data_IF_519389929705
#
_entry.id   IF_519389929705
#
_cell.length_a   1.000
_cell.length_b   1.000
_cell.length_c   1.000
_cell.angle_alpha   90.00
_cell.angle_beta   90.00
_cell.angle_gamma   90.00
#
_symmetry.space_group_name_H-M   'P 1'
#
loop_
_entity.id
_entity.type
_entity.pdbx_description
1 polymer ?
#
# COMPACT_ATOMS: atom_id res chain seq x y z
N UNK A 1 -1.88 26.84 12.79
CA UNK A 1 -2.10 25.60 13.14
C UNK A 1 -1.14 24.61 12.33
N UNK A 2 -0.51 23.78 12.95
CA UNK A 2 0.37 22.73 11.91
C UNK A 2 -0.18 21.65 11.28
N UNK A 3 0.43 21.57 9.94
CA UNK A 3 -0.63 20.38 9.45
C UNK A 3 -0.34 19.06 9.39
N UNK A 4 -0.92 18.49 10.07
CA UNK A 4 -0.61 16.58 10.11
C UNK A 4 -0.12 16.14 8.74
N UNK A 5 0.73 14.74 9.57
CA UNK A 5 1.73 14.07 8.29
C UNK A 5 0.49 12.79 8.01
N UNK A 6 0.06 12.58 7.18
CA UNK A 6 -1.45 11.69 6.46
C UNK A 6 -0.14 10.52 5.70
N UNK A 7 -0.33 9.22 6.92
CA UNK A 7 -0.14 8.49 6.12
C UNK A 7 -0.56 7.53 5.85
N UNK A 8 -0.56 6.18 5.28
CA UNK A 8 -1.24 5.23 5.09
C UNK A 8 -1.01 3.82 5.68
N UNK A 9 -2.16 3.55 6.51
CA UNK A 9 -2.61 2.04 7.43
C UNK A 9 -3.32 0.92 6.86
N UNK A 10 -2.52 0.09 6.74
CA UNK A 10 -3.33 -1.31 5.82
C UNK A 10 -3.86 -2.60 7.11
N UNK A 11 -4.85 -2.92 7.04
CA UNK A 11 -4.86 -4.19 7.56
C UNK A 11 -4.95 -5.54 6.95
N UNK A 12 -4.56 -6.26 7.03
CA UNK A 12 -4.66 -8.05 6.34
C UNK A 12 -4.93 -8.71 7.10
N UNK A 13 -5.44 -9.82 6.41
CA UNK A 13 -5.80 -10.79 7.44
C UNK A 13 -4.87 -12.26 7.37
N UNK A 14 -4.14 -12.60 7.90
CA UNK A 14 -2.72 -12.96 7.77
C UNK A 14 -1.54 -13.00 6.51
N UNK A 15 -1.80 -12.07 5.99
CA UNK A 15 -1.04 -11.69 4.46
C UNK A 15 0.17 -10.72 4.44
N UNK A 16 0.09 -9.94 5.44
CA UNK A 16 0.73 -8.98 5.63
C UNK A 16 2.49 -8.68 5.48
N UNK A 17 2.54 -10.16 6.33
CA UNK A 17 4.26 -10.22 5.83
C UNK A 17 4.19 -10.26 4.08
N UNK A 18 3.23 -10.78 3.27
CA UNK A 18 3.92 -10.83 2.01
C UNK A 18 3.62 -9.88 1.63
N UNK A 19 2.76 -9.09 1.69
CA UNK A 19 2.02 -8.04 0.79
C UNK A 19 3.34 -6.97 1.23
N UNK A 20 3.57 -6.17 2.23
CA UNK A 20 4.62 -5.65 2.75
C UNK A 20 5.98 -5.72 2.11
N UNK A 21 6.61 -6.98 1.92
CA UNK A 21 7.73 -7.20 1.10
C UNK A 21 7.28 -7.47 -0.02
N UNK A 22 6.24 -7.54 -0.71
CA UNK A 22 5.60 -7.23 -1.86
C UNK A 22 6.14 -5.71 -2.39
N UNK A 23 5.07 -5.03 -1.57
CA UNK A 23 5.28 -3.25 -1.74
C UNK A 23 6.23 -2.69 -1.70
N UNK A 24 7.28 -3.16 -0.84
CA UNK A 24 8.80 -3.26 -0.38
C UNK A 24 9.65 -3.62 -1.62
N UNK A 25 9.39 -4.33 -2.50
CA UNK A 25 10.37 -5.05 -3.93
C UNK A 25 9.41 -3.55 -4.99
N UNK A 26 8.65 -3.16 -4.82
CA UNK A 26 8.21 -2.93 -6.30
C UNK A 26 8.19 -1.21 -5.51
N UNK A 27 7.96 -1.06 -4.35
CA UNK A 27 8.12 0.63 -4.33
C UNK A 27 9.18 0.76 -4.14
N UNK A 28 10.24 0.25 -3.25
CA UNK A 28 11.82 0.73 -3.14
C UNK A 28 11.62 1.62 -1.26
N UNK A 29 12.27 2.00 -0.98
CA UNK A 29 12.01 2.59 0.07
C UNK A 29 13.05 2.14 1.40
N UNK A 30 12.76 1.88 2.51
CA UNK A 30 13.35 1.32 4.03
C UNK A 30 12.63 0.57 4.28
N UNK A 31 12.66 -0.59 4.65
CA UNK A 31 11.54 -1.60 5.33
C UNK A 31 12.21 -1.30 6.81
N UNK A 32 11.54 -0.65 7.81
CA UNK A 32 11.57 -0.25 8.86
C UNK A 32 11.19 -1.30 9.96
N UNK A 33 10.14 -1.37 9.86
CA UNK A 33 10.13 -2.78 10.93
C UNK A 33 9.33 -3.67 10.22
N UNK A 34 9.21 -4.93 10.95
CA UNK A 34 7.80 -6.07 10.51
C UNK A 34 8.23 -7.37 11.78
N UNK A 35 7.12 -6.52 12.97
CA UNK A 35 7.51 -7.37 13.95
C UNK A 35 5.47 -8.06 14.06
N UNK A 36 6.04 -9.03 14.72
CA UNK A 36 5.03 -10.38 14.38
C UNK A 36 4.10 -10.22 16.44
N UNK A 37 2.89 -10.39 16.56
CA UNK A 37 2.59 -10.56 17.82
C UNK A 37 3.20 -11.09 19.12
N UNK A 38 3.95 -12.06 18.78
CA UNK A 38 5.13 -12.35 19.67
C UNK A 38 6.15 -12.03 20.40
N UNK A 39 6.71 -11.22 19.26
CA UNK A 39 7.72 -10.32 18.96
C UNK A 39 7.69 -9.02 19.98
N UNK A 40 6.25 -8.81 19.96
CA UNK A 40 5.93 -7.37 20.66
C UNK A 40 6.35 -7.17 22.34
N UNK A 41 6.36 -6.00 22.52
CA UNK A 41 7.26 -5.60 23.87
C UNK A 41 6.30 -6.35 25.12
N UNK A 42 4.89 -6.58 24.39
CA UNK A 42 3.85 -6.86 25.44
C UNK A 42 3.07 -8.48 24.61
N UNK A 43 3.95 -9.57 24.72
CA UNK A 43 3.42 -10.67 24.36
C UNK A 43 2.21 -11.10 24.80
N UNK A 44 2.59 -10.80 26.50
CA UNK A 44 0.79 -11.28 26.80
C UNK A 44 -0.46 -10.87 26.62
N UNK A 45 -0.14 -9.74 25.82
CA UNK A 45 -1.79 -8.96 25.08
C UNK A 45 -1.69 -9.49 23.43
N UNK A 46 -1.36 -10.73 23.19
CA UNK A 46 -1.26 -11.16 22.12
C UNK A 46 -2.70 -11.96 22.00
N UNK A 47 -3.55 -11.99 21.16
CA UNK A 47 -4.80 -12.66 20.62
C UNK A 47 -4.44 -13.88 20.43
N UNK A 48 -5.46 -14.80 20.82
CA UNK A 48 -4.97 -16.53 20.27
C UNK A 48 -5.09 -16.64 19.50
N UNK A 49 -4.10 -17.37 19.25
CA UNK A 49 -3.87 -17.65 17.53
C UNK A 49 -2.95 -17.04 16.44
N UNK A 50 -2.50 -15.90 17.36
CA UNK A 50 -1.71 -14.83 16.12
C UNK A 50 -0.57 -14.29 16.58
N UNK A 51 -0.06 -15.47 16.91
CA UNK A 51 1.71 -15.54 17.80
C UNK A 51 2.66 -14.60 16.33
N UNK A 52 2.15 -15.87 14.83
CA UNK A 52 2.97 -15.78 13.79
C UNK A 52 2.37 -14.51 12.96
N UNK A 53 1.34 -13.83 13.39
CA UNK A 53 0.49 -12.75 12.20
C UNK A 53 1.84 -11.00 12.83
N UNK A 54 1.50 -10.26 11.34
CA UNK A 54 2.31 -8.99 12.24
C UNK A 54 1.60 -8.44 12.82
N UNK A 55 1.74 -7.59 13.97
CA UNK A 55 1.41 -6.66 14.46
C UNK A 55 1.35 -5.04 14.06
N UNK A 56 2.43 -5.47 13.23
CA UNK A 56 2.89 -3.77 12.34
C UNK A 56 4.24 -4.07 11.38
N UNK A 57 4.16 -3.21 10.32
CA UNK A 57 4.97 -3.42 9.64
C UNK A 57 5.22 -1.72 9.00
N UNK A 58 6.17 -1.55 8.68
CA UNK A 58 6.52 0.18 8.11
C UNK A 58 7.32 -0.14 7.15
N UNK A 59 6.84 0.63 6.08
CA UNK A 59 8.13 1.14 4.83
C UNK A 59 8.21 2.50 5.08
N UNK A 60 9.33 3.49 5.02
CA UNK A 60 9.37 5.01 4.61
C UNK A 60 9.83 4.64 3.00
N UNK A 61 8.54 5.73 2.80
CA UNK A 61 8.98 6.06 1.21
C UNK A 61 8.91 7.86 1.13
N UNK A 62 10.47 8.24 1.32
CA UNK A 62 10.56 9.79 1.23
C UNK A 62 10.21 9.88 2.99
N UNK A 63 9.35 11.10 2.31
CA UNK A 63 8.69 11.93 3.89
C UNK A 63 7.25 10.93 4.38
N UNK A 64 6.91 9.91 4.08
CA UNK A 64 5.75 9.09 4.39
C UNK A 64 5.94 7.83 4.45
N UNK A 65 4.83 7.29 5.24
CA UNK A 65 5.30 5.76 5.84
C UNK A 65 4.10 5.03 5.17
N UNK A 66 4.21 3.59 4.97
CA UNK A 66 2.82 2.90 4.36
C UNK A 66 3.26 1.64 5.13
N UNK A 67 2.07 2.15 6.16
CA UNK A 67 2.39 0.73 7.59
C UNK A 67 1.29 -0.29 7.12
N UNK A 68 1.22 -1.40 8.24
CA UNK A 68 0.05 -2.18 7.81
C UNK A 68 0.36 -3.36 9.51
N UNK A 69 -0.75 -3.96 9.61
CA UNK A 69 -0.59 -5.09 10.42
C UNK A 69 -1.43 -6.18 9.92
N UNK A 70 -1.74 -6.90 10.46
CA UNK A 70 -3.03 -8.31 10.55
C UNK A 70 -3.87 -8.06 11.00
N UNK A 71 -4.81 -8.18 10.84
CA UNK A 71 -5.72 -8.30 12.15
C UNK A 71 -6.02 -9.45 12.88
N UNK A 72 -6.08 -9.79 14.06
CA UNK A 72 -5.75 -10.69 15.40
C UNK A 72 -6.60 -11.72 14.21
N UNK A 73 -6.17 -12.81 14.84
CA UNK A 73 -6.69 -14.63 14.16
C UNK A 73 -8.31 -14.21 14.62
N UNK A 74 -9.07 -14.78 13.58
CA UNK A 74 -10.63 -15.12 14.30
C UNK A 74 -11.35 -13.93 14.23
N UNK A 75 -11.00 -12.68 13.29
CA UNK A 75 -11.93 -11.60 14.20
C UNK A 75 -12.00 -11.30 12.50
N UNK A 76 -13.74 -11.36 12.31
CA UNK A 76 -13.82 -10.80 10.50
C UNK A 76 -12.97 -9.61 10.22
N UNK A 77 -12.69 -9.92 8.99
CA UNK A 77 -12.20 -9.27 7.93
C UNK A 77 -12.90 -8.83 6.44
N UNK A 78 -13.22 -8.42 6.32
CA UNK A 78 -13.93 -7.75 5.13
C UNK A 78 -13.21 -7.12 4.02
N UNK A 79 -12.04 -7.30 4.04
CA UNK A 79 -11.38 -6.27 3.11
C UNK A 79 -11.17 -4.96 3.30
N UNK A 80 -10.40 -4.59 1.98
CA UNK A 80 -10.27 -2.83 1.76
C UNK A 80 -11.31 -2.49 1.17
N UNK A 81 -12.46 -1.48 1.43
CA UNK A 81 -13.84 -1.13 0.10
C UNK A 81 -13.72 0.57 0.36
N UNK A 82 -13.51 1.13 -0.74
CA UNK A 82 -14.01 2.59 -1.26
C UNK A 82 -12.67 3.87 -0.53
N UNK A 83 -11.68 3.08 -0.88
CA UNK A 83 -9.91 3.52 -0.47
C UNK A 83 -8.87 2.77 -1.56
N UNK A 84 -8.57 3.98 -2.26
CA UNK A 84 -7.40 3.76 -2.78
C UNK A 84 -5.89 4.67 -2.78
N UNK A 85 -4.86 3.76 -2.55
CA UNK A 85 -3.60 4.69 -2.41
C UNK A 85 -3.37 5.29 -3.38
N UNK A 86 -2.81 6.45 -3.82
CA UNK A 86 -2.38 6.83 -4.98
C UNK A 86 -0.98 6.98 -4.79
N UNK A 87 0.30 6.60 -6.23
CA UNK A 87 1.32 6.67 -6.55
C UNK A 87 1.29 7.59 -7.69
N UNK A 88 2.13 8.64 -7.34
CA UNK A 88 2.51 10.21 -8.59
C UNK A 88 3.88 9.93 -9.28
N UNK A 89 4.26 9.84 -10.00
CA UNK A 89 5.33 9.24 -10.28
C UNK A 89 5.68 10.86 -11.97
N UNK A 90 6.86 11.05 -11.57
CA UNK A 90 7.37 12.62 -12.51
C UNK A 90 7.21 11.82 -13.72
N UNK A 91 7.40 10.37 -14.11
CA UNK A 91 7.47 10.05 -15.90
C UNK A 91 6.67 9.29 -15.87
N UNK A 92 6.42 8.43 -17.24
CA UNK A 92 5.60 7.21 -17.60
C UNK A 92 6.25 6.15 -17.50
N UNK A 93 7.65 6.27 -17.83
CA UNK A 93 8.01 4.77 -17.80
C UNK A 93 7.95 4.26 -16.48
N UNK A 94 8.37 5.15 -14.89
CA UNK A 94 8.14 4.64 -13.88
C UNK A 94 7.23 4.41 -13.62
N UNK A 95 5.93 5.08 -13.91
CA UNK A 95 4.28 4.91 -13.98
C UNK A 95 4.31 3.43 -14.10
N UNK A 96 4.27 3.06 -15.81
CA UNK A 96 4.33 2.23 -15.79
C UNK A 96 4.76 0.60 -15.29
N UNK A 97 5.87 1.10 -15.40
CA UNK A 97 6.62 -0.07 -14.33
C UNK A 97 6.06 -0.59 -13.21
N UNK A 98 5.81 0.60 -12.59
CA UNK A 98 5.10 0.16 -11.10
C UNK A 98 4.12 -0.67 -11.69
N UNK A 99 2.78 0.08 -12.52
CA UNK A 99 1.42 -0.56 -12.54
C UNK A 99 1.78 -1.66 -12.69
N UNK A 100 2.62 -2.00 -13.60
CA UNK A 100 2.66 -4.02 -14.15
C UNK A 100 2.85 -4.69 -13.21
N UNK A 101 4.20 -4.39 -12.39
CA UNK A 101 4.28 -4.91 -11.24
C UNK A 101 3.68 -5.06 -10.07
N UNK A 102 2.43 -3.97 -9.72
CA UNK A 102 1.39 -4.42 -8.35
C UNK A 102 0.41 -5.16 -9.05
N UNK A 103 -0.11 -5.06 -10.46
CA UNK A 103 -1.14 -5.88 -11.01
C UNK A 103 -0.83 -7.25 -11.56
N UNK A 104 0.24 -7.68 -11.00
CA UNK A 104 0.67 -9.01 -11.40
C UNK A 104 -0.18 -9.80 -10.03
N UNK A 105 -0.69 -10.94 -10.87
CA UNK A 105 -2.14 -11.69 -10.05
C UNK A 105 -2.54 -10.93 -9.12
N UNK A 106 -3.24 -9.54 -9.19
CA UNK A 106 -4.38 -8.96 -8.99
C UNK A 106 -5.25 -8.60 -10.36
N UNK A 107 -6.00 -7.18 -10.51
CA UNK A 107 -6.78 -7.29 -11.25
C UNK A 107 -6.44 -5.53 -11.78
N UNK A 108 -6.71 -5.63 -13.44
CA UNK A 108 -6.79 -4.07 -13.33
C UNK A 108 -8.13 -3.70 -13.91
N UNK A 109 -8.08 -2.55 -12.80
CA UNK A 109 -9.45 -1.86 -13.43
C UNK A 109 -9.44 -1.00 -14.14
N UNK A 110 -8.87 -0.16 -14.19
CA UNK A 110 -8.62 0.95 -15.49
C UNK A 110 -7.41 0.60 -16.11
N UNK A 111 -7.34 0.38 -17.25
CA UNK A 111 -5.60 0.44 -17.71
C UNK A 111 -5.06 1.68 -17.68
N UNK A 112 -4.02 1.70 -18.17
CA UNK A 112 -3.20 3.02 -17.99
C UNK A 112 -3.29 3.63 -19.31
N UNK A 113 -3.81 5.18 -19.44
CA UNK A 113 -3.91 5.89 -20.54
C UNK A 113 -4.03 7.30 -20.02
N UNK A 114 -3.97 7.70 -21.09
CA UNK A 114 -3.96 9.44 -20.91
C UNK A 114 -5.19 9.99 -20.35
N UNK A 115 -5.11 11.05 -19.32
CA UNK A 115 -5.98 11.95 -18.65
C UNK A 115 -5.82 13.27 -19.01
N UNK A 116 -6.52 14.28 -18.68
CA UNK A 116 -6.17 15.40 -18.61
C UNK A 116 -5.62 16.15 -17.29
N UNK A 117 -5.13 15.67 -16.94
CA UNK A 117 -4.21 15.84 -15.50
C UNK A 117 -2.83 14.54 -15.18
N UNK A 118 -2.71 13.92 -16.32
CA UNK A 118 -1.34 13.05 -16.13
C UNK A 118 -1.40 12.71 -17.61
N UNK A 119 0.09 12.23 -18.14
CA UNK A 119 0.29 11.36 -19.79
C UNK A 119 -0.30 10.34 -19.30
N UNK A 120 -0.08 9.66 -18.13
CA UNK A 120 -0.74 8.21 -17.64
C UNK A 120 -1.62 7.90 -16.81
N UNK A 121 -2.42 7.28 -16.79
CA UNK A 121 -2.82 7.36 -15.27
C UNK A 121 -4.10 5.50 -15.72
N UNK A 122 -4.45 5.61 -14.08
CA UNK A 122 -4.52 4.04 -14.47
C UNK A 122 -5.10 3.19 -12.97
N UNK A 123 -5.92 2.21 -13.12
CA UNK A 123 -6.15 1.65 -11.48
C UNK A 123 -6.10 0.04 -11.30
N UNK A 124 -5.99 -0.12 -10.43
CA UNK A 124 -5.58 -1.62 -9.97
C UNK A 124 -6.32 -2.17 -8.45
N UNK A 125 -6.17 -3.35 -8.49
CA UNK A 125 -6.54 -3.88 -6.92
C UNK A 125 -5.34 -5.06 -7.36
N UNK A 126 -4.37 -4.95 -5.87
CA UNK A 126 -3.39 -5.68 -6.41
C UNK A 126 -4.04 -7.47 -5.73
N UNK A 127 -3.28 -8.11 -5.61
CA UNK A 127 -3.29 -9.93 -5.34
C UNK A 127 -3.55 -9.95 -3.84
N UNK A 128 -3.57 -8.79 -3.00
CA UNK A 128 -3.69 -9.15 -1.85
C UNK A 128 -5.08 -7.45 -0.93
N UNK A 129 -5.33 -7.29 -2.53
CA UNK A 129 -7.02 -6.29 -1.93
C UNK A 129 -6.73 -5.18 -1.67
N UNK A 130 -5.60 -4.96 -2.40
CA UNK A 130 -5.20 -2.78 -2.06
C UNK A 130 -5.60 -2.37 -3.28
N UNK A 131 -6.39 -1.23 -3.42
CA UNK A 131 -6.68 -0.31 -4.63
C UNK A 131 -5.56 0.29 -4.69
N UNK A 132 -5.25 0.34 -5.98
CA UNK A 132 -4.17 1.51 -6.69
C UNK A 132 -4.07 2.24 -7.54
N UNK A 133 -4.57 3.41 -7.49
CA UNK A 133 -4.15 5.01 -8.25
C UNK A 133 -2.96 5.15 -9.01
N UNK A 134 -2.47 4.90 -10.00
CA UNK A 134 -1.15 5.22 -10.51
C UNK A 134 -1.03 6.18 -11.38
N UNK A 135 -0.55 7.53 -11.56
CA UNK A 135 -0.01 8.48 -12.47
C UNK A 135 1.23 8.34 -13.07
N UNK A 136 1.63 9.29 -13.78
CA UNK A 136 2.98 9.75 -14.10
C UNK A 136 2.78 10.35 -15.22
N UNK A 137 4.01 11.24 -14.99
CA UNK A 137 4.04 12.52 -16.03
C UNK A 137 2.66 13.59 -15.71
N UNK A 138 2.47 14.15 -14.76
CA UNK A 138 1.48 15.26 -14.18
C UNK A 138 0.69 16.30 -15.13
N UNK A 139 -0.34 16.49 -15.81
CA UNK A 139 0.01 17.97 -16.63
C UNK A 139 -0.24 18.74 -15.81
N UNK A 140 0.38 20.09 -15.76
CA UNK A 140 -0.35 21.28 -15.22
C UNK A 140 -1.54 21.58 -15.99
N UNK A 141 -2.50 21.50 -14.56
CA UNK A 141 -3.42 22.39 -14.60
C UNK A 141 -3.87 23.76 -14.93
N UNK A 142 -4.93 24.38 -15.58
CA UNK A 142 -4.97 25.39 -16.01
C UNK A 142 -5.65 26.32 -14.76
N UNK A 143 -5.21 27.61 -14.76
CA UNK A 143 -5.78 28.37 -13.32
C UNK A 143 -6.36 29.29 -13.96
N UNK A 144 -7.48 29.32 -12.66
CA UNK A 144 -8.13 29.68 -12.80
C UNK A 144 -8.94 31.43 -12.47
#
# INVERSE_FOLDING_TARGET
>A
MPTPKLDAYLFFDGKCAEAIRFYHQVLGGKLQAMMTYAESPEPQHCPPGSQDRIMHACIELDDRLLMASDTPAGQPYEGMKGVSLALLYPNVSEAKKTFDALSSGGKVVMPLSPTFWADIFGMLTDRYGTSWMISGGMKQQPQK
#
